data_IF_727505901221
#
_entry.id   IF_727505901221
#
_cell.length_a   1.000
_cell.length_b   1.000
_cell.length_c   1.000
_cell.angle_alpha   90.00
_cell.angle_beta   90.00
_cell.angle_gamma   90.00
#
_symmetry.space_group_name_H-M   'P 1'
#
loop_
_entity.id
_entity.type
_entity.pdbx_description
1 polymer ?
#
# COMPACT_ATOMS: atom_id res chain seq x y z
N UNK A 1 22.79 -4.85 43.70
CA UNK A 1 23.42 -6.52 43.90
C UNK A 1 24.06 -6.88 45.39
N UNK A 2 24.47 -6.19 45.85
CA UNK A 2 25.42 -6.46 47.49
C UNK A 2 25.30 -6.30 48.83
N UNK A 3 23.62 -5.74 48.80
CA UNK A 3 22.93 -5.51 50.00
C UNK A 3 21.87 -6.85 50.61
N UNK A 4 21.47 -7.89 49.44
CA UNK A 4 20.81 -9.07 49.61
C UNK A 4 21.87 -10.67 50.13
N UNK A 5 22.96 -10.53 48.90
CA UNK A 5 24.15 -11.25 50.08
C UNK A 5 24.38 -11.36 51.59
N UNK A 6 24.66 -9.99 52.02
CA UNK A 6 24.97 -9.98 53.70
C UNK A 6 23.56 -10.01 54.88
N UNK A 7 22.31 -10.05 54.01
CA UNK A 7 21.15 -10.65 54.66
C UNK A 7 20.70 -12.09 54.74
N UNK A 8 21.46 -12.63 53.84
CA UNK A 8 21.22 -14.45 53.63
C UNK A 8 22.21 -14.87 54.63
N UNK A 9 23.24 -14.36 54.68
CA UNK A 9 24.52 -14.96 55.37
C UNK A 9 24.24 -15.01 56.98
N UNK A 10 23.90 -13.69 57.51
CA UNK A 10 23.02 -13.35 59.25
C UNK A 10 21.73 -14.15 59.75
N UNK A 11 21.35 -14.53 58.52
CA UNK A 11 20.34 -16.03 58.82
C UNK A 11 20.59 -17.10 58.37
N UNK A 12 21.61 -17.45 57.61
CA UNK A 12 22.19 -18.87 58.46
C UNK A 12 23.11 -18.66 59.70
N UNK A 13 23.57 -17.93 60.20
CA UNK A 13 24.36 -17.88 61.34
C UNK A 13 23.81 -18.05 62.24
N UNK A 14 22.34 -17.27 62.24
CA UNK A 14 21.13 -17.71 63.45
C UNK A 14 20.62 -18.97 63.25
N UNK A 15 20.45 -19.28 62.50
CA UNK A 15 19.94 -21.21 61.95
C UNK A 15 20.36 -22.09 62.99
N UNK A 16 22.38 -21.60 62.50
CA UNK A 16 23.09 -22.81 63.16
C UNK A 16 23.21 -22.70 64.32
N UNK A 17 22.74 -21.37 65.58
CA UNK A 17 22.70 -20.99 66.80
C UNK A 17 21.58 -21.70 67.69
N UNK A 18 20.06 -21.62 66.54
CA UNK A 18 18.82 -21.63 66.62
C UNK A 18 18.96 -23.65 66.37
N UNK A 19 19.29 -24.62 65.33
CA UNK A 19 19.44 -26.08 65.24
C UNK A 19 20.60 -26.45 66.93
N UNK A 20 21.56 -26.22 66.96
CA UNK A 20 22.18 -26.23 68.13
C UNK A 20 21.66 -26.39 69.73
N UNK A 21 21.14 -25.22 69.88
CA UNK A 21 19.93 -25.27 70.91
C UNK A 21 18.93 -26.20 70.90
N UNK A 22 18.26 -26.55 69.57
CA UNK A 22 17.44 -27.27 69.64
C UNK A 22 17.44 -28.66 69.82
N UNK A 23 19.19 -28.89 69.81
CA UNK A 23 19.58 -30.48 69.40
C UNK A 23 19.84 -31.06 70.75
N UNK A 24 20.68 -29.82 71.56
CA UNK A 24 20.43 -29.85 73.19
C UNK A 24 19.68 -29.94 73.84
N UNK A 25 18.65 -29.30 73.48
CA UNK A 25 17.25 -29.78 73.95
C UNK A 25 16.80 -30.98 73.90
N UNK A 26 16.78 -31.72 72.89
CA UNK A 26 16.44 -32.53 72.35
C UNK A 26 16.77 -33.66 72.98
N UNK A 27 18.50 -33.82 72.82
CA UNK A 27 19.21 -34.62 73.57
C UNK A 27 19.38 -34.62 75.39
N UNK A 28 18.35 -33.55 75.52
CA UNK A 28 18.25 -33.28 77.02
C UNK A 28 17.45 -34.23 77.37
N UNK A 29 15.75 -34.12 76.52
CA UNK A 29 15.00 -34.78 76.96
C UNK A 29 14.45 -36.37 76.84
N UNK A 30 15.58 -36.87 75.56
CA UNK A 30 16.18 -38.35 75.74
C UNK A 30 15.93 -39.24 76.55
N UNK A 31 16.90 -38.20 77.95
CA UNK A 31 17.53 -38.96 79.40
C UNK A 31 16.62 -38.93 80.78
N UNK A 32 15.41 -38.14 80.20
CA UNK A 32 14.58 -37.38 81.88
C UNK A 32 13.29 -38.12 81.39
N UNK A 33 12.29 -38.99 80.63
CA UNK A 33 10.99 -39.35 80.10
C UNK A 33 10.78 -40.63 79.67
N UNK A 34 11.18 -41.49 80.64
CA UNK A 34 10.55 -42.98 80.85
C UNK A 34 9.61 -43.34 81.92
N UNK A 35 9.57 -42.21 82.42
CA UNK A 35 8.50 -42.08 83.72
C UNK A 35 6.68 -41.66 83.45
N UNK A 36 6.66 -42.39 82.42
CA UNK A 36 4.81 -42.25 82.38
C UNK A 36 4.25 -43.37 81.24
N UNK A 37 3.75 -44.31 82.02
CA UNK A 37 2.69 -45.45 81.15
C UNK A 37 4.02 -46.64 80.85
N UNK A 38 3.90 -47.96 80.94
CA UNK A 38 4.13 -49.06 80.96
C UNK A 38 4.19 -49.48 79.69
N UNK A 39 4.47 -50.40 78.82
CA UNK A 39 4.49 -50.93 77.33
C UNK A 39 3.14 -51.37 76.78
N UNK A 40 2.57 -50.78 76.20
CA UNK A 40 1.39 -51.58 75.38
C UNK A 40 0.16 -50.84 74.87
N UNK A 41 -0.64 -49.92 76.26
CA UNK A 41 -1.70 -49.21 75.99
C UNK A 41 -1.81 -47.80 76.05
N UNK A 42 -2.45 -47.25 74.23
CA UNK A 42 -2.62 -45.96 74.23
C UNK A 42 -3.36 -44.95 74.92
N UNK A 43 -2.87 -44.21 75.87
CA UNK A 43 -3.85 -43.24 76.86
C UNK A 43 -5.05 -42.73 76.33
N UNK A 44 -6.37 -43.63 77.11
CA UNK A 44 -7.57 -43.30 76.74
C UNK A 44 -7.90 -41.89 76.19
N UNK A 45 -7.36 -40.56 76.40
CA UNK A 45 -7.50 -39.50 76.32
C UNK A 45 -7.01 -39.51 74.92
N UNK A 46 -5.71 -40.22 74.23
CA UNK A 46 -5.45 -39.71 73.15
C UNK A 46 -6.46 -40.77 72.06
N UNK A 47 -6.30 -41.55 72.42
CA UNK A 47 -7.45 -42.12 71.71
C UNK A 47 -8.75 -41.50 71.02
N UNK A 48 -9.70 -40.93 72.02
CA UNK A 48 -10.63 -39.97 71.76
C UNK A 48 -10.14 -39.07 71.24
N UNK A 49 -9.25 -38.22 71.25
CA UNK A 49 -8.65 -37.41 70.59
C UNK A 49 -8.79 -37.66 68.98
N UNK A 50 -7.80 -38.28 69.02
CA UNK A 50 -7.64 -38.95 67.57
C UNK A 50 -8.74 -39.63 67.07
N UNK A 51 -9.54 -40.32 67.66
CA UNK A 51 -10.65 -40.58 66.44
C UNK A 51 -11.70 -39.27 66.15
N UNK A 52 -11.71 -37.96 67.35
CA UNK A 52 -12.69 -36.83 67.02
C UNK A 52 -11.88 -35.95 65.45
N UNK A 53 -10.01 -35.81 65.69
CA UNK A 53 -9.20 -35.07 64.48
C UNK A 53 -9.79 -36.24 62.77
N UNK A 54 -9.69 -37.28 63.36
CA UNK A 54 -10.15 -38.02 61.91
C UNK A 54 -11.47 -37.99 61.58
N UNK A 55 -12.00 -38.17 62.39
CA UNK A 55 -13.99 -37.72 61.75
C UNK A 55 -14.30 -36.66 61.23
N UNK A 56 -13.49 -35.39 62.35
CA UNK A 56 -14.00 -33.95 61.77
C UNK A 56 -13.34 -33.52 60.27
N UNK A 57 -11.85 -34.25 60.66
CA UNK A 57 -10.92 -33.65 59.06
C UNK A 57 -11.82 -34.58 57.99
N UNK A 58 -12.55 -35.36 58.12
CA UNK A 58 -13.24 -36.60 57.28
C UNK A 58 -14.72 -35.54 56.35
N UNK A 59 -15.23 -34.87 57.33
CA UNK A 59 -16.09 -33.89 57.07
C UNK A 59 -15.78 -33.09 56.10
N UNK A 60 -14.68 -32.22 56.42
CA UNK A 60 -14.08 -31.10 55.68
C UNK A 60 -13.89 -31.34 54.22
N UNK A 61 -14.19 -30.47 53.60
CA UNK A 61 -13.69 -31.13 51.93
C UNK A 61 -12.36 -30.26 51.45
N UNK A 62 -11.47 -30.94 50.71
CA UNK A 62 -10.62 -30.87 50.24
C UNK A 62 -10.69 -29.05 49.30
N UNK A 63 -12.07 -28.66 48.63
CA UNK A 63 -12.10 -28.15 47.90
C UNK A 63 -12.56 -26.94 48.03
N UNK A 64 -12.59 -26.88 49.21
CA UNK A 64 -13.23 -25.35 50.17
C UNK A 64 -11.78 -24.35 50.36
N UNK A 65 -12.25 -23.12 49.79
CA UNK A 65 -11.35 -22.34 49.55
C UNK A 65 -10.66 -21.69 51.21
N UNK A 66 -10.98 -22.32 52.09
CA UNK A 66 -11.23 -22.00 53.76
C UNK A 66 -10.67 -23.57 54.31
N UNK A 67 -10.31 -24.28 53.25
CA UNK A 67 -9.99 -25.73 53.85
C UNK A 67 -8.91 -25.74 55.25
N UNK A 68 -7.71 -24.72 54.85
CA UNK A 68 -6.83 -24.73 55.75
C UNK A 68 -7.58 -24.13 57.15
N UNK A 69 -8.58 -22.91 56.91
CA UNK A 69 -8.70 -22.38 57.88
C UNK A 69 -9.43 -23.52 59.08
N UNK A 70 -10.61 -24.16 58.37
CA UNK A 70 -11.76 -25.31 59.14
C UNK A 70 -10.82 -26.74 59.48
N UNK A 71 -9.57 -26.68 59.13
CA UNK A 71 -8.32 -27.92 59.50
C UNK A 71 -7.84 -27.44 60.47
N UNK A 72 -7.57 -26.08 60.02
CA UNK A 72 -6.81 -25.88 62.04
C UNK A 72 -7.81 -25.46 62.91
N UNK A 73 -9.12 -25.02 62.73
CA UNK A 73 -10.02 -24.64 63.38
C UNK A 73 -10.27 -26.09 64.55
N UNK A 74 -10.20 -27.63 63.73
CA UNK A 74 -10.59 -28.87 64.53
C UNK A 74 -9.09 -29.17 65.45
N UNK A 75 -7.70 -28.69 64.92
CA UNK A 75 -6.96 -29.24 65.74
C UNK A 75 -6.92 -27.91 66.89
N UNK A 76 -7.45 -26.94 66.79
CA UNK A 76 -7.48 -25.65 67.89
C UNK A 76 -8.47 -26.37 68.65
N UNK A 77 -9.62 -27.20 68.71
CA UNK A 77 -10.48 -27.37 69.33
C UNK A 77 -10.13 -28.78 69.97
N UNK A 78 -9.53 -29.44 69.29
CA UNK A 78 -8.61 -30.57 69.61
C UNK A 78 -7.74 -30.83 70.74
N UNK A 79 -6.99 -29.04 70.78
CA UNK A 79 -5.72 -29.08 71.28
C UNK A 79 -6.50 -27.90 72.81
N UNK A 80 -7.74 -27.47 72.52
CA UNK A 80 -8.35 -26.92 73.52
C UNK A 80 -8.95 -28.39 74.63
N UNK A 81 -9.16 -29.60 73.99
CA UNK A 81 -10.19 -31.02 74.68
C UNK A 81 -8.68 -31.18 75.56
N UNK A 82 -7.48 -31.32 75.00
CA UNK A 82 -6.04 -32.25 75.80
C UNK A 82 -5.71 -30.89 76.86
N UNK A 83 -5.78 -29.49 76.39
CA UNK A 83 -5.07 -28.79 77.77
C UNK A 83 -6.05 -28.54 79.04
N UNK A 84 -7.69 -28.76 78.77
CA UNK A 84 -8.39 -29.17 79.99
C UNK A 84 -7.97 -30.36 80.55
N UNK A 85 -7.73 -31.17 80.54
CA UNK A 85 -7.41 -32.48 80.80
C UNK A 85 -6.42 -32.26 81.77
N UNK A 86 -4.95 -31.29 81.65
CA UNK A 86 -3.81 -31.18 82.22
C UNK A 86 -3.62 -30.37 83.06
N UNK A 87 -4.34 -30.50 84.65
CA UNK A 87 -4.87 -29.84 86.05
C UNK A 87 -3.33 -29.01 86.08
N UNK A 88 -2.07 -29.60 85.88
CA UNK A 88 -0.56 -28.83 86.80
C UNK A 88 -0.49 -27.92 85.60
N UNK A 89 -0.23 -28.16 84.32
CA UNK A 89 0.01 -27.23 83.26
C UNK A 89 -1.13 -26.83 82.09
N UNK A 90 -1.93 -26.84 82.84
CA UNK A 90 -3.33 -25.77 81.96
C UNK A 90 -2.89 -24.50 81.90
N UNK A 91 -2.54 -23.75 83.11
CA UNK A 91 -2.48 -22.86 82.95
C UNK A 91 -1.12 -21.88 81.74
N UNK A 92 0.10 -22.69 81.96
CA UNK A 92 1.39 -22.34 81.09
C UNK A 92 0.22 -22.94 79.64
N UNK A 93 -0.11 -23.54 79.30
CA UNK A 93 -0.60 -24.36 77.93
C UNK A 93 -1.81 -23.37 77.60
N UNK A 94 -2.55 -22.76 78.32
CA UNK A 94 -3.61 -21.92 78.09
C UNK A 94 -2.99 -20.35 77.31
N UNK A 95 -2.29 -20.06 78.37
CA UNK A 95 -1.41 -19.28 77.76
C UNK A 95 -0.36 -19.24 76.91
N UNK A 96 0.20 -20.28 76.54
CA UNK A 96 0.91 -20.82 74.83
C UNK A 96 -0.09 -20.35 74.30
N UNK A 97 -0.89 -21.25 73.96
CA UNK A 97 -2.20 -20.94 73.04
C UNK A 97 -2.75 -19.85 72.74
N UNK A 98 -2.96 -18.99 73.74
CA UNK A 98 -3.38 -17.64 73.56
C UNK A 98 -2.89 -16.89 73.14
N UNK A 99 -1.68 -17.21 73.08
CA UNK A 99 -0.17 -16.11 72.14
C UNK A 99 -0.49 -16.78 70.97
N UNK A 100 -0.46 -17.80 70.65
CA UNK A 100 -0.52 -18.26 69.10
C UNK A 100 -1.75 -17.52 68.74
N UNK A 101 -3.34 -17.90 69.54
CA UNK A 101 -4.40 -17.12 68.96
C UNK A 101 -4.14 -15.84 68.98
N UNK A 102 -3.78 -14.90 69.56
CA UNK A 102 -3.41 -13.29 69.29
C UNK A 102 -2.57 -13.21 68.29
N UNK A 103 -1.55 -13.72 67.64
CA UNK A 103 -0.63 -13.66 66.74
C UNK A 103 -1.32 -13.79 65.27
N UNK A 104 -2.10 -15.17 64.85
CA UNK A 104 -2.82 -15.61 64.31
C UNK A 104 -4.32 -14.03 64.05
N UNK A 105 -4.95 -13.73 65.03
CA UNK A 105 -5.77 -12.84 64.42
C UNK A 105 -5.23 -11.57 64.16
N UNK A 106 -3.83 -11.37 64.74
CA UNK A 106 -3.06 -10.16 64.32
C UNK A 106 -2.34 -10.19 62.98
N UNK A 107 -2.42 -11.33 62.31
CA UNK A 107 -1.69 -11.85 61.20
C UNK A 107 -3.21 -11.63 60.31
N UNK A 108 -4.15 -12.15 60.43
CA UNK A 108 -5.23 -11.90 60.08
C UNK A 108 -5.80 -10.70 59.64
N UNK A 109 -5.51 -9.59 60.50
CA UNK A 109 -6.03 -8.15 60.75
C UNK A 109 -5.20 -7.77 59.64
N UNK A 110 -4.15 -7.54 59.80
CA UNK A 110 -2.99 -7.60 58.55
C UNK A 110 -3.12 -7.63 57.18
N UNK A 111 -3.42 -8.71 56.61
CA UNK A 111 -4.19 -9.62 55.24
C UNK A 111 -5.42 -8.70 55.15
N UNK A 112 -6.54 -8.61 55.82
CA UNK A 112 -7.52 -8.11 55.83
C UNK A 112 -7.54 -6.23 55.49
N UNK A 113 -6.82 -5.50 55.74
CA UNK A 113 -6.15 -3.93 55.55
C UNK A 113 -5.46 -4.57 54.30
N UNK A 114 -5.06 -5.03 53.51
CA UNK A 114 -4.67 -5.67 52.21
C UNK A 114 -5.81 -5.64 50.83
N UNK A 115 -7.03 -6.02 51.33
CA UNK A 115 -7.88 -5.94 50.09
C UNK A 115 -8.31 -4.92 50.25
N UNK A 116 -8.79 -3.90 50.80
CA UNK A 116 -9.05 -2.30 50.06
C UNK A 116 -7.64 -1.45 49.28
N UNK A 117 -6.77 -2.36 49.63
CA UNK A 117 -5.27 -1.63 48.92
C UNK A 117 -5.30 -2.33 47.91
N UNK A 118 -5.34 -3.46 47.33
CA UNK A 118 -5.87 -4.16 46.22
C UNK A 118 -6.91 -3.51 45.60
N UNK A 119 -7.96 -3.39 45.81
CA UNK A 119 -9.20 -2.56 44.98
C UNK A 119 -9.19 -1.40 44.70
N UNK A 120 -8.14 -0.39 45.61
CA UNK A 120 -7.92 0.83 45.47
C UNK A 120 -6.91 0.60 43.61
N UNK A 121 -5.83 -0.06 43.76
CA UNK A 121 -5.13 -0.71 42.77
C UNK A 121 -5.93 -1.46 41.29
N UNK A 122 -6.76 -1.96 41.81
CA UNK A 122 -7.53 -1.82 40.56
C UNK A 122 -8.23 -1.22 39.80
N UNK A 123 -8.62 0.16 40.71
CA UNK A 123 -9.57 1.05 40.03
C UNK A 123 -8.78 2.03 39.48
N UNK A 124 -7.54 2.34 40.04
CA UNK A 124 -6.78 3.04 39.73
C UNK A 124 -5.98 2.56 38.17
N UNK A 125 -5.25 1.49 38.30
CA UNK A 125 -5.20 0.62 36.99
C UNK A 125 -6.44 1.05 35.65
N UNK A 126 -7.95 0.51 35.81
CA UNK A 126 -8.84 0.77 35.49
C UNK A 126 -8.72 2.47 34.89
N UNK A 127 -9.00 2.97 35.90
CA UNK A 127 -8.25 4.66 35.32
C UNK A 127 -7.58 4.82 34.37
N UNK A 128 -6.30 4.53 34.45
CA UNK A 128 -5.13 4.81 33.60
C UNK A 128 -5.56 4.30 32.18
N UNK A 129 -5.80 3.02 32.19
CA UNK A 129 -6.11 2.00 30.89
C UNK A 129 -7.05 2.84 29.92
N UNK A 130 -8.38 3.67 30.80
CA UNK A 130 -9.19 4.41 30.23
C UNK A 130 -8.86 5.77 29.54
N UNK A 131 -8.09 6.32 30.26
CA UNK A 131 -7.43 7.46 30.19
C UNK A 131 -6.24 7.18 29.00
N UNK A 132 -5.53 6.09 29.25
CA UNK A 132 -4.65 5.85 28.00
C UNK A 132 -5.39 5.70 26.71
N UNK A 133 -6.56 4.99 26.80
CA UNK A 133 -7.21 4.73 25.61
C UNK A 133 -7.76 5.86 24.76
N UNK A 134 -8.63 6.57 25.94
CA UNK A 134 -9.80 7.88 25.16
C UNK A 134 -8.24 9.12 24.63
N UNK A 135 -7.19 8.91 25.27
CA UNK A 135 -6.08 9.45 24.44
C UNK A 135 -5.81 9.18 23.19
N UNK A 136 -5.74 8.01 22.67
CA UNK A 136 -5.13 7.00 21.70
C UNK A 136 -6.04 7.59 20.56
N UNK A 137 -7.01 7.70 21.26
CA UNK A 137 -8.09 7.38 20.27
C UNK A 137 -8.70 9.18 19.90
N UNK A 138 -8.20 9.91 20.73
CA UNK A 138 -8.38 11.38 20.12
C UNK A 138 -7.44 11.93 19.40
N UNK A 139 -5.94 10.90 19.65
CA UNK A 139 -4.93 11.61 18.80
C UNK A 139 -5.52 10.21 17.16
N UNK A 140 -6.13 9.13 16.92
CA UNK A 140 -6.20 8.30 15.90
C UNK A 140 -7.46 9.43 14.96
N UNK A 141 -8.40 9.99 15.86
CA UNK A 141 -8.67 11.08 15.23
C UNK A 141 -8.85 12.45 14.06
N UNK A 142 -7.61 13.21 15.32
CA UNK A 142 -6.87 13.51 14.58
C UNK A 142 -5.87 13.65 13.65
N UNK A 143 -5.02 12.65 13.64
CA UNK A 143 -4.42 12.09 12.81
C UNK A 143 -5.24 11.80 11.70
N UNK A 144 -6.70 11.35 11.58
CA UNK A 144 -7.05 11.12 10.59
C UNK A 144 -7.94 12.43 9.78
N UNK A 145 -8.73 13.14 10.54
CA UNK A 145 -9.16 14.61 10.35
C UNK A 145 -7.75 15.29 9.71
N UNK A 146 -6.40 15.60 10.52
CA UNK A 146 -5.01 16.27 9.75
C UNK A 146 -4.94 15.26 8.13
N UNK A 147 -4.78 14.00 7.83
CA UNK A 147 -4.75 13.58 6.62
C UNK A 147 -5.79 13.57 5.60
N UNK A 148 -7.34 13.94 6.07
CA UNK A 148 -8.07 14.42 5.14
C UNK A 148 -7.83 15.62 5.21
N UNK A 149 -7.62 16.80 5.31
CA UNK A 149 -7.21 18.37 4.92
C UNK A 149 -5.84 18.31 3.98
N UNK A 150 -4.56 17.58 4.61
CA UNK A 150 -3.55 17.33 3.82
C UNK A 150 -3.94 16.93 2.08
N UNK A 151 -5.22 16.08 2.53
CA UNK A 151 -5.03 15.81 1.19
C UNK A 151 -6.42 16.20 -0.13
N UNK A 152 -6.96 17.09 0.81
CA UNK A 152 -7.85 18.30 0.20
C UNK A 152 -6.94 19.41 -0.11
N UNK A 153 -5.72 19.84 0.68
CA UNK A 153 -5.48 20.97 0.36
C UNK A 153 -3.91 20.40 -1.05
N UNK A 154 -3.84 19.34 -0.77
CA UNK A 154 -2.96 18.75 -2.05
C UNK A 154 -3.81 19.02 -3.82
N UNK A 155 -5.42 18.56 -3.95
CA UNK A 155 -5.92 18.78 -4.77
C UNK A 155 -6.13 20.01 -5.12
N UNK A 156 -6.68 20.90 -3.93
CA UNK A 156 -6.61 22.00 -4.19
C UNK A 156 -4.83 22.74 -5.16
N UNK A 157 -4.01 22.37 -4.14
CA UNK A 157 -2.82 22.77 -5.19
C UNK A 157 -2.80 22.41 -6.70
N UNK A 158 -3.15 20.67 -7.03
CA UNK A 158 -2.95 20.27 -8.45
C UNK A 158 -3.76 21.51 -9.24
N UNK A 159 -5.14 21.54 -8.70
CA UNK A 159 -6.47 22.12 -9.45
C UNK A 159 -5.37 23.70 -9.88
N UNK A 160 -4.88 24.55 -8.99
CA UNK A 160 -4.48 25.79 -9.24
C UNK A 160 -3.08 25.36 -10.25
N UNK A 161 -2.29 24.58 -10.29
CA UNK A 161 -0.91 24.35 -11.06
C UNK A 161 -2.20 24.00 -12.73
N UNK A 162 -2.75 23.40 -12.50
CA UNK A 162 -3.91 23.66 -13.86
C UNK A 162 -4.28 24.51 -14.31
N UNK A 163 -4.67 25.78 -13.86
CA UNK A 163 -5.09 26.95 -14.17
C UNK A 163 -4.21 27.53 -14.39
N UNK A 164 -2.98 27.39 -13.49
CA UNK A 164 -1.72 27.97 -14.10
C UNK A 164 -1.23 27.89 -15.46
N UNK A 165 -1.38 26.85 -15.67
CA UNK A 165 -0.62 25.82 -17.11
C UNK A 165 -1.83 26.48 -18.16
N UNK A 166 -2.99 26.55 -18.04
CA UNK A 166 -4.14 26.93 -19.02
C UNK A 166 -4.18 28.05 -19.29
N UNK A 167 -3.76 29.30 -17.82
CA UNK A 167 -3.25 30.85 -18.03
C UNK A 167 -2.39 30.99 -19.21
N UNK A 168 -1.09 30.17 -18.79
CA UNK A 168 0.46 30.35 -19.58
C UNK A 168 -0.01 30.30 -20.76
N UNK A 169 -0.88 29.09 -21.22
CA UNK A 169 -1.14 28.79 -22.63
C UNK A 169 -1.68 29.95 -23.37
N UNK A 170 -2.83 30.35 -22.70
CA UNK A 170 -3.95 31.51 -23.17
C UNK A 170 -2.89 32.48 -23.45
N UNK A 171 -1.51 33.18 -22.54
CA UNK A 171 -1.45 33.68 -22.96
C UNK A 171 0.04 34.29 -23.80
N UNK A 172 0.50 33.08 -24.54
CA UNK A 172 1.41 31.81 -25.23
C UNK A 172 0.49 32.08 -26.86
N UNK A 173 -0.62 31.68 -26.74
CA UNK A 173 -1.72 32.09 -27.68
C UNK A 173 -1.89 33.44 -28.02
N UNK A 174 -1.96 34.27 -27.39
CA UNK A 174 -2.34 35.53 -28.16
C UNK A 174 -1.32 36.38 -28.48
N UNK A 175 0.13 35.85 -28.00
CA UNK A 175 1.91 36.42 -28.24
C UNK A 175 1.58 35.69 -29.09
N UNK A 176 1.52 34.43 -30.14
CA UNK A 176 1.39 33.46 -31.06
C UNK A 176 0.47 34.46 -32.41
N UNK A 177 -0.98 35.00 -32.01
CA UNK A 177 -1.85 35.13 -32.68
C UNK A 177 -1.74 36.84 -32.97
N UNK A 178 -0.94 37.58 -32.20
CA UNK A 178 -0.16 39.07 -32.47
C UNK A 178 0.99 39.19 -33.94
N UNK A 179 1.51 38.10 -33.33
CA UNK A 179 2.84 37.78 -34.73
C UNK A 179 2.41 37.88 -35.72
N UNK A 180 1.43 36.38 -35.66
CA UNK A 180 0.39 36.09 -36.87
C UNK A 180 0.23 37.45 -37.62
N UNK A 181 -1.10 38.21 -36.77
CA UNK A 181 -1.46 39.60 -37.83
C UNK A 181 0.00 40.47 -37.98
N UNK A 182 1.12 40.43 -37.07
CA UNK A 182 2.39 41.28 -37.73
C UNK A 182 2.56 40.95 -38.76
N UNK A 183 2.67 39.52 -38.86
CA UNK A 183 3.24 39.20 -40.02
C UNK A 183 2.21 39.06 -41.46
N UNK A 184 0.92 38.89 -41.27
CA UNK A 184 0.23 39.33 -42.46
C UNK A 184 -0.09 40.40 -43.19
N UNK A 185 0.27 41.33 -42.05
CA UNK A 185 0.53 42.84 -42.33
C UNK A 185 1.72 43.17 -43.22
N UNK A 186 2.83 42.36 -42.46
CA UNK A 186 4.44 42.91 -43.39
C UNK A 186 4.21 42.17 -44.77
N UNK A 187 3.27 40.64 -44.68
CA UNK A 187 3.22 40.49 -46.59
C UNK A 187 1.79 41.04 -47.10
N UNK A 188 1.32 41.56 -46.47
CA UNK A 188 0.44 42.54 -47.21
C UNK A 188 0.72 43.99 -47.45
N UNK A 189 1.87 44.44 -46.55
CA UNK A 189 2.82 45.61 -47.10
C UNK A 189 3.61 45.10 -48.06
N UNK A 190 4.51 44.34 -48.16
CA UNK A 190 5.37 43.80 -49.19
C UNK A 190 4.38 43.39 -50.61
N UNK A 191 3.52 42.27 -50.85
CA UNK A 191 1.97 42.69 -51.66
C UNK A 191 2.09 44.00 -52.23
N UNK A 192 2.04 45.11 -51.57
CA UNK A 192 1.89 46.20 -51.53
C UNK A 192 2.82 47.27 -52.62
N UNK A 193 3.50 47.07 -52.04
CA UNK A 193 4.98 47.63 -52.29
C UNK A 193 5.32 46.81 -53.60
N UNK A 194 5.50 45.64 -53.89
CA UNK A 194 5.82 44.72 -55.04
C UNK A 194 4.60 45.33 -56.18
N UNK A 195 3.40 45.33 -56.09
CA UNK A 195 2.35 45.90 -56.96
C UNK A 195 3.14 47.22 -57.50
N UNK A 196 3.86 48.01 -56.58
CA UNK A 196 3.91 49.88 -56.89
C UNK A 196 5.50 49.61 -58.27
N UNK A 197 6.24 48.36 -57.28
CA UNK A 197 7.50 48.53 -58.18
C UNK A 197 7.60 47.68 -59.49
N UNK A 198 6.82 47.14 -59.44
CA UNK A 198 6.31 46.12 -61.23
C UNK A 198 5.15 46.73 -61.91
N UNK A 199 4.99 47.57 -62.57
CA UNK A 199 3.97 47.97 -63.31
C UNK A 199 3.36 46.77 -63.92
N UNK A 200 1.87 47.16 -63.78
CA UNK A 200 0.52 46.01 -64.20
C UNK A 200 1.33 45.80 -66.03
N UNK A 201 1.35 46.64 -66.98
CA UNK A 201 2.02 46.11 -67.84
C UNK A 201 3.36 45.60 -68.15
N UNK A 202 4.36 45.65 -67.51
CA UNK A 202 5.02 44.84 -67.35
C UNK A 202 5.10 43.77 -67.14
N UNK A 203 4.40 43.19 -66.42
CA UNK A 203 3.53 41.92 -65.73
C UNK A 203 2.67 40.77 -66.74
N UNK A 204 2.24 42.25 -67.72
CA UNK A 204 1.42 41.30 -68.94
C UNK A 204 2.67 41.24 -69.88
N UNK A 205 3.27 42.18 -69.97
CA UNK A 205 4.01 41.48 -70.94
C UNK A 205 5.05 40.70 -70.64
N UNK A 206 5.83 40.19 -69.66
CA UNK A 206 6.49 39.13 -69.20
C UNK A 206 5.41 37.80 -68.83
N UNK A 207 4.02 37.96 -68.72
CA UNK A 207 3.71 36.94 -68.69
C UNK A 207 3.15 36.40 -70.25
N UNK A 208 3.24 37.37 -71.11
CA UNK A 208 2.96 36.94 -72.79
C UNK A 208 4.02 36.55 -73.25
N UNK A 209 5.29 36.99 -72.94
CA UNK A 209 6.59 36.60 -73.36
C UNK A 209 6.73 34.93 -72.96
N UNK A 210 6.42 34.83 -71.60
CA UNK A 210 6.61 33.33 -70.98
C UNK A 210 5.65 32.67 -71.95
N UNK A 211 4.50 32.83 -72.35
CA UNK A 211 3.31 32.44 -73.26
C UNK A 211 4.03 32.00 -74.67
N UNK A 212 4.27 32.99 -75.06
CA UNK A 212 5.06 32.74 -75.91
C UNK A 212 6.22 31.97 -76.24
N UNK A 213 6.87 32.18 -75.10
CA UNK A 213 8.40 31.03 -75.07
C UNK A 213 7.93 29.74 -74.89
N UNK A 214 6.69 29.57 -74.10
CA UNK A 214 5.96 28.30 -74.18
C UNK A 214 5.95 27.56 -75.76
N UNK A 215 4.76 28.62 -76.31
CA UNK A 215 4.24 28.18 -77.51
C UNK A 215 5.56 27.89 -78.77
N UNK A 216 6.55 28.98 -78.96
CA UNK A 216 7.61 28.69 -79.27
C UNK A 216 8.41 27.59 -78.98
N UNK A 217 8.35 27.13 -77.56
CA UNK A 217 9.02 25.44 -77.40
C UNK A 217 8.72 24.09 -77.49
N UNK A 218 6.85 24.31 -77.74
CA UNK A 218 6.02 23.50 -78.30
C UNK A 218 6.36 23.43 -80.10
N UNK A 219 6.40 24.63 -80.66
CA UNK A 219 6.58 24.20 -81.86
C UNK A 219 7.92 24.17 -82.28
N UNK A 220 8.91 24.34 -81.53
CA UNK A 220 10.43 23.33 -81.35
C UNK A 220 10.57 22.27 -81.36
N UNK A 221 9.23 21.78 -80.23
CA UNK A 221 9.66 20.45 -80.15
C UNK A 221 8.71 19.40 -81.07
N UNK A 222 7.71 19.93 -81.46
CA UNK A 222 7.15 19.92 -83.22
C UNK A 222 7.89 19.36 -83.92
N UNK A 223 8.64 20.27 -84.27
CA UNK A 223 9.87 20.46 -85.42
C UNK A 223 10.81 19.73 -85.08
N UNK A 224 11.32 19.61 -83.95
CA UNK A 224 12.23 17.97 -83.41
C UNK A 224 11.86 16.86 -83.60
N UNK A 225 10.06 16.79 -83.55
CA UNK A 225 9.81 15.63 -83.68
C UNK A 225 9.68 15.29 -85.21
N UNK A 226 9.71 16.22 -85.84
CA UNK A 226 9.49 16.04 -88.17
C UNK A 226 10.30 15.95 -88.02
N UNK A 227 11.86 16.37 -87.26
CA UNK A 227 13.10 16.47 -88.33
C UNK A 227 14.16 14.89 -87.35
N UNK A 228 13.02 14.56 -86.50
CA UNK A 228 13.46 12.93 -86.36
C UNK A 228 12.41 11.76 -87.07
N UNK A 229 11.59 11.95 -87.15
CA UNK A 229 10.95 11.14 -88.31
C UNK A 229 11.57 11.12 -89.74
N UNK A 230 11.50 12.81 -89.82
CA UNK A 230 12.60 12.80 -91.85
C UNK A 230 13.84 12.04 -91.80
N UNK A 231 14.60 12.07 -90.51
CA UNK A 231 15.42 12.02 -90.42
C UNK A 231 15.91 10.26 -90.28
N UNK A 232 14.47 9.58 -89.55
CA UNK A 232 14.10 8.01 -89.73
C UNK A 232 13.68 7.06 -91.01
N UNK A 233 13.41 8.81 -91.61
CA UNK A 233 12.96 8.29 -93.16
C UNK A 233 13.93 8.28 -93.89
N UNK A 234 14.77 9.11 -93.95
CA UNK A 234 16.16 9.31 -95.03
C UNK A 234 17.09 8.19 -94.71
N UNK A 235 17.20 7.69 -93.24
CA UNK A 235 17.93 6.65 -92.87
C UNK A 235 17.21 5.40 -93.51
N UNK A 236 15.90 4.88 -93.67
CA UNK A 236 15.00 4.04 -94.03
C UNK A 236 15.05 3.61 -95.27
N UNK A 237 14.91 4.82 -96.62
CA UNK A 237 14.94 4.80 -97.80
C UNK A 237 16.13 5.78 -98.44
N UNK A 238 17.36 5.04 -98.48
CA UNK A 238 18.99 6.09 -99.35
C UNK A 238 18.74 6.04 -100.76
N UNK A 239 17.51 6.04 -101.42
CA UNK A 239 17.68 5.63 -103.28
C UNK A 239 16.21 7.17 -102.92
N UNK A 240 15.61 7.76 -102.38
CA UNK A 240 14.27 8.84 -102.93
C UNK A 240 14.89 10.18 -102.88
N UNK A 241 14.68 10.92 -103.73
CA UNK A 241 14.47 12.32 -103.97
C UNK A 241 14.16 13.38 -102.90
N UNK A 242 14.19 14.29 -102.24
CA UNK A 242 14.53 15.06 -101.10
C UNK A 242 13.02 15.76 -101.79
N UNK A 243 12.20 15.56 -102.70
CA UNK A 243 10.96 16.26 -102.99
C UNK A 243 9.90 15.29 -102.53
N UNK A 244 10.43 13.62 -102.81
CA UNK A 244 9.28 12.85 -102.64
C UNK A 244 9.21 12.03 -100.90
N UNK A 245 10.50 13.15 -100.36
CA UNK A 245 10.33 13.03 -98.54
C UNK A 245 9.85 14.19 -97.91
N UNK A 246 9.72 15.03 -98.44
CA UNK A 246 8.78 15.99 -97.95
C UNK A 246 7.32 15.74 -98.28
N UNK A 247 7.16 15.23 -99.32
CA UNK A 247 5.25 14.93 -99.70
C UNK A 247 4.79 13.84 -98.98
N UNK A 248 5.77 12.68 -97.96
CA UNK A 248 5.56 11.50 -97.09
C UNK A 248 5.69 12.27 -96.11
N UNK A 249 6.67 13.42 -95.40
CA UNK A 249 6.14 13.85 -93.75
C UNK A 249 5.06 14.57 -93.99
N UNK A 250 4.84 15.73 -94.64
CA UNK A 250 3.39 16.13 -95.42
C UNK A 250 2.19 15.44 -94.72
N UNK A 251 2.27 13.97 -95.56
CA UNK A 251 1.01 13.36 -95.31
C UNK A 251 1.59 12.53 -94.09
N UNK A 252 2.89 12.85 -93.11
CA UNK A 252 2.21 11.68 -91.88
C UNK A 252 1.92 13.02 -90.54
N UNK A 253 1.95 13.77 -91.41
CA UNK A 253 2.19 15.06 -89.62
C UNK A 253 0.68 15.87 -90.28
N UNK A 254 -0.18 15.75 -90.94
CA UNK A 254 -2.03 16.12 -91.01
C UNK A 254 -2.34 15.60 -90.20
N UNK A 255 -3.14 16.42 -88.71
CA UNK A 255 -4.23 15.54 -88.22
C UNK A 255 -4.98 15.87 -88.78
N UNK A 256 -5.71 15.05 -89.00
CA UNK A 256 -7.39 15.01 -89.45
C UNK A 256 -8.13 16.19 -88.82
N UNK A 257 -8.56 17.41 -89.83
CA UNK A 257 -9.22 18.41 -90.17
C UNK A 257 -10.89 17.86 -89.25
N UNK A 258 -11.44 18.90 -88.07
CA UNK A 258 -12.24 18.72 -86.74
C UNK A 258 -13.54 19.18 -88.13
N UNK A 259 -14.14 18.03 -88.73
CA UNK A 259 -15.07 17.96 -89.54
C UNK A 259 -16.11 16.56 -89.10
N UNK A 260 -16.87 17.13 -87.93
CA UNK A 260 -17.71 16.32 -87.81
C UNK A 260 -18.43 14.96 -88.05
N UNK A 261 -17.43 13.91 -88.68
CA UNK A 261 -17.93 12.53 -88.74
C UNK A 261 -16.55 11.94 -88.72
N UNK A 262 -16.41 12.09 -87.21
CA UNK A 262 -15.27 11.68 -86.45
C UNK A 262 -16.45 9.93 -85.60
N UNK A 263 -16.61 9.24 -85.74
CA UNK A 263 -16.78 8.38 -85.51
C UNK A 263 -16.31 7.96 -83.72
N UNK A 264 -16.94 8.18 -83.05
CA UNK A 264 -16.21 8.45 -81.50
C UNK A 264 -15.80 7.43 -81.12
N UNK A 265 -14.32 7.16 -80.55
CA UNK A 265 -13.29 6.00 -80.58
C UNK A 265 -14.54 5.10 -79.32
N UNK A 266 -15.43 5.42 -78.51
CA UNK A 266 -16.78 4.87 -77.63
C UNK A 266 -17.39 3.60 -78.64
N UNK A 267 -17.52 4.07 -79.90
CA UNK A 267 -18.67 3.80 -80.82
C UNK A 267 -17.71 2.40 -81.67
N UNK A 268 -16.68 2.35 -82.03
CA UNK A 268 -15.32 1.14 -82.47
C UNK A 268 -15.05 0.53 -80.95
N UNK A 269 -15.09 1.25 -80.00
CA UNK A 269 -14.78 -0.17 -79.00
C UNK A 269 -16.06 -0.97 -78.30
N UNK A 270 -17.35 -0.35 -78.63
CA UNK A 270 -18.57 -0.88 -78.73
C UNK A 270 -18.60 -1.81 -79.89
N UNK A 271 -18.72 -1.45 -80.74
CA UNK A 271 -19.28 -2.52 -82.31
C UNK A 271 -17.94 -3.56 -82.72
N UNK A 272 -16.45 -3.33 -81.79
CA UNK A 272 -15.80 -4.35 -81.60
C UNK A 272 -16.32 -5.25 -80.77
N UNK A 273 -16.58 -4.85 -79.52
CA UNK A 273 -17.33 -5.58 -78.43
C UNK A 273 -18.59 -6.62 -78.87
N UNK A 274 -19.23 -6.35 -79.50
CA UNK A 274 -20.46 -6.79 -80.18
C UNK A 274 -20.52 -8.18 -81.12
N UNK A 275 -19.11 -8.02 -81.73
CA UNK A 275 -18.79 -8.88 -82.84
C UNK A 275 -18.52 -10.53 -82.21
N UNK A 276 -18.62 -10.03 -80.82
CA UNK A 276 -18.66 -11.30 -80.28
C UNK A 276 -18.30 -12.96 -80.33
N UNK A 277 -17.05 -13.55 -79.25
CA UNK A 277 -17.18 -14.88 -78.70
C UNK A 277 -15.75 -15.85 -78.61
N UNK A 278 -15.89 -15.38 -77.04
CA UNK A 278 -14.54 -16.67 -76.43
C UNK A 278 -13.57 -16.73 -76.74
N UNK A 279 -12.47 -16.48 -75.97
CA UNK A 279 -12.64 -17.02 -74.22
C UNK A 279 -11.76 -16.66 -73.77
N UNK A 280 -11.56 -16.15 -71.65
CA UNK A 280 -11.01 -16.09 -71.23
C UNK A 280 -10.29 -17.84 -71.03
N UNK A 281 -9.10 -18.01 -70.04
CA UNK A 281 -8.39 -17.43 -69.28
C UNK A 281 -6.95 -17.27 -68.99
N UNK A 282 -6.51 -17.45 -68.04
CA UNK A 282 -4.87 -16.58 -67.45
C UNK A 282 -4.05 -17.12 -66.94
N UNK A 283 -2.26 -16.86 -66.93
CA UNK A 283 -1.53 -17.05 -66.08
C UNK A 283 -0.22 -16.12 -66.23
N UNK A 284 0.02 -15.43 -64.57
CA UNK A 284 0.74 -15.57 -63.68
C UNK A 284 2.02 -14.82 -64.28
N UNK A 285 1.86 -13.08 -63.39
CA UNK A 285 2.75 -12.91 -62.46
C UNK A 285 2.64 -11.37 -62.16
#
# INVERSE_FOLDING_TARGET
>A
MSIDYKMTLSRHQKKGKKEKVLVLFLSNQQQESYICAGPGRKPQLLMHLESYVNKELHTISSHEPTFQELKLQVYRDVFGCFIKEFKTYQPLLSDIKKEYENTLAYLQGQIRELEPLRSRLRLVTEECDRKIQARWAEEQAEIGALKREKQQLQRLIEAMREKEKAMEAVLALKVCREDLTKAQMELTRMKAEYWVVVPRRNWDTLEQTHRQNLQQLKTLQGDFDQLKIEAALRTAFPLKSDQEIDQLVASAQSEPDNSNDTISSQRLHSLLAESGVATLPPALE
#
